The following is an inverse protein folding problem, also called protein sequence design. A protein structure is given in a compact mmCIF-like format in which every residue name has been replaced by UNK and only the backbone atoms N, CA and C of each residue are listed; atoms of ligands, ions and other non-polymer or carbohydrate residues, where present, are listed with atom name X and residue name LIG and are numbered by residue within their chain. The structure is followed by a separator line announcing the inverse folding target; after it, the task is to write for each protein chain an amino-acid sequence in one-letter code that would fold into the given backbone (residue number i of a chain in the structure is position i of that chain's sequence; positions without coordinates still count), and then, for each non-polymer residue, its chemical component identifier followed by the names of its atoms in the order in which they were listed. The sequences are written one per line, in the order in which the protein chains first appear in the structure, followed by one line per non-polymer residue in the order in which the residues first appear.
data_IF_286823582540
#
_entry.id   IF_286823582540
#
_cell.length_a   1.000
_cell.length_b   1.000
_cell.length_c   1.000
_cell.angle_alpha   90.00
_cell.angle_beta   90.00
_cell.angle_gamma   90.00
#
_symmetry.space_group_name_H-M   'P 1'
#
loop_
_entity.id
_entity.type
_entity.pdbx_description
1 polymer ?
#
# COMPACT_ATOMS: atom_id res chain seq x y z
N UNK A 1 -3.06 -22.80 -46.68
CA UNK A 1 -3.36 -22.94 -45.63
C UNK A 1 -3.32 -21.43 -44.97
N UNK A 2 -4.79 -21.38 -44.29
CA UNK A 2 -5.26 -20.61 -43.15
C UNK A 2 -5.02 -21.09 -41.60
N UNK A 3 -3.77 -20.03 -41.06
CA UNK A 3 -3.26 -20.39 -40.17
C UNK A 3 -4.37 -19.90 -38.82
N UNK A 4 -5.65 -20.26 -38.09
CA UNK A 4 -6.33 -19.87 -37.59
C UNK A 4 -6.02 -20.15 -35.97
N UNK A 5 -5.09 -18.59 -35.76
CA UNK A 5 -4.94 -18.63 -34.20
C UNK A 5 -6.79 -18.34 -33.99
N UNK A 6 -7.19 -19.50 -33.47
CA UNK A 6 -8.66 -19.15 -33.23
C UNK A 6 -8.47 -19.36 -31.61
N UNK A 7 -8.71 -17.69 -31.50
CA UNK A 7 -8.07 -17.87 -29.76
C UNK A 7 -9.12 -18.08 -28.97
N UNK A 8 -9.16 -19.38 -28.01
CA UNK A 8 -9.58 -20.42 -27.43
C UNK A 8 -10.50 -19.22 -26.84
N UNK A 9 -11.66 -19.73 -26.71
CA UNK A 9 -12.55 -18.66 -25.65
C UNK A 9 -12.50 -18.51 -24.11
N UNK A 10 -12.20 -20.04 -23.48
CA UNK A 10 -12.41 -20.29 -22.54
C UNK A 10 -10.84 -19.58 -21.69
N UNK A 11 -9.76 -19.79 -22.36
CA UNK A 11 -8.44 -19.22 -22.19
C UNK A 11 -8.62 -17.79 -21.79
N UNK A 12 -9.46 -16.64 -23.12
CA UNK A 12 -9.35 -15.65 -23.02
C UNK A 12 -10.13 -15.00 -21.82
N UNK A 13 -11.07 -15.69 -21.57
CA UNK A 13 -11.78 -15.68 -20.54
C UNK A 13 -11.41 -16.08 -19.40
N UNK A 14 -10.62 -16.95 -18.87
CA UNK A 14 -9.36 -17.26 -17.66
C UNK A 14 -8.34 -16.15 -17.79
N UNK A 15 -7.98 -15.60 -18.60
CA UNK A 15 -7.23 -14.28 -18.25
C UNK A 15 -7.79 -13.14 -17.90
N UNK A 16 -8.92 -12.55 -18.53
CA UNK A 16 -10.10 -11.52 -17.84
C UNK A 16 -10.00 -11.81 -16.53
N UNK A 17 -10.01 -13.06 -16.25
CA UNK A 17 -10.88 -13.62 -14.41
C UNK A 17 -8.90 -13.09 -13.93
N UNK A 18 -8.14 -13.44 -14.20
CA UNK A 18 -6.51 -13.58 -13.67
C UNK A 18 -6.40 -12.12 -13.41
N UNK A 19 -6.61 -11.12 -14.30
CA UNK A 19 -6.50 -9.19 -14.47
C UNK A 19 -7.21 -8.77 -13.76
N UNK A 20 -8.57 -9.16 -13.01
CA UNK A 20 -9.24 -8.69 -12.28
C UNK A 20 -9.11 -8.64 -11.11
N UNK A 21 -8.65 -10.60 -11.00
CA UNK A 21 -8.04 -10.20 -9.60
C UNK A 21 -6.46 -9.97 -9.26
N UNK A 22 -5.48 -9.01 -10.35
CA UNK A 22 -4.47 -8.51 -9.87
C UNK A 22 -5.10 -7.01 -9.53
N UNK A 23 -5.86 -6.63 -10.14
CA UNK A 23 -6.65 -5.16 -10.15
C UNK A 23 -6.77 -5.32 -8.41
N UNK A 24 -8.65 -6.09 -8.25
CA UNK A 24 -8.23 -6.09 -7.02
C UNK A 24 -7.49 -6.11 -5.86
N UNK A 25 -6.25 -6.61 -5.98
CA UNK A 25 -5.59 -7.29 -5.02
C UNK A 25 -4.66 -5.75 -4.87
N UNK A 26 -4.48 -4.99 -6.37
CA UNK A 26 -3.82 -3.46 -5.75
C UNK A 26 -4.50 -2.84 -5.49
N UNK A 27 -5.65 -2.39 -5.54
CA UNK A 27 -7.04 -1.64 -5.17
C UNK A 27 -7.13 -1.90 -3.45
N UNK A 28 -6.66 -2.89 -3.26
CA UNK A 28 -7.19 -3.18 -1.95
C UNK A 28 -5.68 -2.97 -1.12
N UNK A 29 -4.72 -3.26 -1.55
CA UNK A 29 -3.20 -2.69 -0.93
C UNK A 29 -3.17 -0.81 -1.15
N UNK A 30 -3.77 -0.39 -2.07
CA UNK A 30 -4.07 0.93 -2.16
C UNK A 30 -4.91 1.24 -0.59
N UNK A 31 -6.25 0.63 -0.86
CA UNK A 31 -6.79 0.77 0.25
C UNK A 31 -6.10 1.01 1.67
N UNK A 32 -5.55 0.01 1.96
CA UNK A 32 -4.63 -0.40 3.01
C UNK A 32 -3.59 0.94 3.31
N UNK A 33 -3.27 1.35 2.39
CA UNK A 33 -2.40 2.31 2.50
C UNK A 33 -3.16 3.37 3.20
N UNK A 34 -3.95 4.26 2.39
CA UNK A 34 -4.83 5.56 2.45
C UNK A 34 -5.58 5.42 3.80
N UNK A 35 -6.38 4.30 4.18
CA UNK A 35 -6.64 4.12 6.09
C UNK A 35 -5.50 4.10 6.69
N UNK A 36 -4.46 3.67 6.29
CA UNK A 36 -3.13 3.97 7.28
C UNK A 36 -2.76 5.72 7.78
N UNK A 37 -3.13 6.18 6.37
CA UNK A 37 -2.54 7.83 6.25
C UNK A 37 -3.64 8.21 7.53
N UNK A 38 -5.21 7.60 6.94
CA UNK A 38 -6.17 8.52 7.04
C UNK A 38 -6.47 8.61 9.06
N UNK A 39 -5.45 7.51 9.59
CA UNK A 39 -6.08 7.30 11.05
C UNK A 39 -4.58 7.71 11.79
N UNK A 40 -3.84 8.50 11.07
CA UNK A 40 -2.77 8.85 11.21
C UNK A 40 -1.74 8.03 12.24
N UNK A 41 -1.89 6.64 11.82
CA UNK A 41 -0.69 5.28 12.47
C UNK A 41 0.53 5.78 12.27
N UNK A 42 1.13 6.57 13.21
CA UNK A 42 2.85 6.57 12.80
C UNK A 42 3.85 5.66 12.59
N UNK A 43 3.60 5.89 10.97
CA UNK A 43 4.18 5.49 9.96
C UNK A 43 5.72 4.37 10.11
N UNK A 44 5.22 3.62 11.00
CA UNK A 44 6.45 2.32 10.70
C UNK A 44 5.81 1.01 10.30
N UNK A 45 6.18 0.67 9.24
CA UNK A 45 6.32 -0.85 8.49
C UNK A 45 5.08 -1.67 8.15
N UNK A 46 4.14 -1.77 7.38
CA UNK A 46 3.26 -2.37 7.09
C UNK A 46 3.65 -3.82 6.38
N UNK A 47 3.89 -5.19 6.99
CA UNK A 47 3.73 -6.26 6.21
C UNK A 47 2.31 -7.43 6.24
N UNK A 48 2.71 -7.77 5.18
CA UNK A 48 1.78 -8.40 4.25
C UNK A 48 2.12 -9.87 3.98
N UNK A 49 2.06 -10.96 4.38
CA UNK A 49 2.87 -12.51 4.16
C UNK A 49 1.68 -13.20 3.56
N UNK A 50 2.41 -13.55 1.87
CA UNK A 50 1.44 -14.80 1.65
C UNK A 50 1.77 -15.99 1.66
N UNK A 51 1.26 -16.73 2.26
CA UNK A 51 1.93 -18.07 2.87
C UNK A 51 1.28 -18.76 1.05
N UNK A 52 1.88 -19.91 0.79
CA UNK A 52 1.43 -20.50 -0.60
C UNK A 52 0.29 -21.93 -0.02
N UNK A 53 0.12 -22.15 1.47
CA UNK A 53 -0.40 -23.00 1.91
C UNK A 53 -1.35 -22.61 2.70
N UNK A 54 -1.24 -21.37 2.86
CA UNK A 54 -2.53 -20.43 3.68
C UNK A 54 -3.12 -19.54 3.07
N UNK A 55 -4.87 -19.76 2.68
CA UNK A 55 -5.42 -18.84 1.99
C UNK A 55 -5.71 -17.60 2.83
N UNK A 56 -5.39 -17.40 3.79
CA UNK A 56 -5.64 -15.94 4.24
C UNK A 56 -4.10 -15.16 4.90
N UNK A 57 -3.93 -14.37 4.13
CA UNK A 57 -2.46 -13.75 4.23
C UNK A 57 -1.90 -13.20 5.63
N UNK A 58 -1.24 -12.88 6.70
CA UNK A 58 -1.38 -12.58 7.50
C UNK A 58 -0.74 -11.16 7.33
N UNK A 59 -1.59 -9.72 7.78
CA UNK A 59 -1.04 -8.59 8.21
C UNK A 59 -0.91 -8.19 9.66
N UNK A 60 0.14 -7.13 9.62
CA UNK A 60 1.05 -6.92 10.50
C UNK A 60 1.02 -5.23 10.38
N UNK A 61 1.25 -4.24 11.54
CA UNK A 61 0.90 -3.22 11.22
C UNK A 61 1.78 -2.42 12.39
N UNK A 62 3.00 -1.96 12.15
CA UNK A 62 4.22 -2.14 13.48
C UNK A 62 4.44 -3.52 14.43
N UNK A 63 4.03 -4.30 14.00
CA UNK A 63 4.76 -5.40 14.67
C UNK A 63 3.52 -6.06 15.55
N UNK A 64 2.42 -5.45 15.00
CA UNK A 64 1.05 -5.65 15.40
C UNK A 64 0.33 -6.51 14.52
N UNK A 65 -0.29 -7.84 14.96
CA UNK A 65 -1.11 -8.14 14.00
C UNK A 65 -2.68 -7.75 13.68
N UNK A 66 -3.27 -7.63 12.62
CA UNK A 66 -4.34 -7.27 12.53
C UNK A 66 -5.15 -8.36 12.21
N UNK A 67 -6.33 -7.96 12.64
CA UNK A 67 -7.22 -8.79 12.21
C UNK A 67 -7.72 -8.44 10.78
N UNK A 68 -7.97 -9.42 10.05
CA UNK A 68 -7.79 -9.27 8.23
C UNK A 68 -9.34 -9.16 7.89
N UNK A 69 -10.12 -9.28 8.80
CA UNK A 69 -11.87 -8.54 8.97
C UNK A 69 -11.98 -7.50 8.14
N UNK A 70 -10.79 -5.97 8.65
CA UNK A 70 -10.74 -4.64 7.92
C UNK A 70 -10.62 -4.82 7.26
N UNK A 71 -9.72 -5.72 6.50
CA UNK A 71 -8.67 -5.86 4.89
C UNK A 71 -9.16 -7.07 4.10
N UNK A 72 -9.86 -6.96 3.01
CA UNK A 72 -9.99 -8.28 2.45
C UNK A 72 -8.90 -8.40 1.37
N UNK A 73 -7.43 -9.43 2.39
CA UNK A 73 -6.27 -9.14 1.49
C UNK A 73 -6.54 -10.69 0.92
N UNK A 74 -7.69 -11.29 0.83
CA UNK A 74 -7.70 -13.00 0.64
C UNK A 74 -8.08 -12.47 -1.05
N UNK A 75 -7.08 -12.77 -1.88
CA UNK A 75 -7.50 -12.92 -3.03
C UNK A 75 -6.65 -14.57 -2.98
N UNK A 76 -7.67 -15.13 -3.91
CA UNK A 76 -7.45 -16.80 -4.45
C UNK A 76 -6.51 -17.00 -5.38
N UNK A 77 -5.28 -17.28 -4.89
CA UNK A 77 -4.01 -17.35 -5.69
C UNK A 77 -2.92 -16.04 -5.39
N UNK A 78 -3.41 -15.34 -4.74
CA UNK A 78 -2.43 -14.23 -3.87
C UNK A 78 -1.17 -14.24 -4.18
N UNK A 79 -0.56 -15.68 -3.20
CA UNK A 79 0.63 -15.77 -3.23
C UNK A 79 1.39 -15.67 -4.87
N UNK A 80 0.84 -16.56 -5.98
CA UNK A 80 0.89 -16.78 -7.13
C UNK A 80 1.36 -15.22 -7.38
N UNK A 81 0.21 -14.49 -7.68
CA UNK A 81 -0.08 -13.07 -8.46
C UNK A 81 0.89 -12.32 -7.42
N UNK A 82 1.73 -12.03 -5.84
CA UNK A 82 2.54 -11.13 -5.71
C UNK A 82 3.59 -11.90 -6.21
N UNK A 83 3.87 -13.10 -6.05
CA UNK A 83 5.17 -13.65 -6.83
C UNK A 83 5.36 -13.24 -7.95
N UNK A 84 4.48 -13.46 -9.24
CA UNK A 84 5.27 -12.88 -10.06
C UNK A 84 5.08 -11.54 -11.16
N UNK A 85 3.78 -10.72 -10.18
CA UNK A 85 3.73 -9.22 -10.31
C UNK A 85 4.40 -8.07 -9.63
N UNK A 86 4.79 -9.10 -8.55
CA UNK A 86 5.44 -7.30 -7.34
C UNK A 86 6.13 -6.35 -7.66
N UNK A 87 6.63 -6.47 -8.67
CA UNK A 87 7.71 -5.52 -9.51
C UNK A 87 6.43 -4.45 -10.21
N UNK A 88 5.34 -4.65 -10.59
CA UNK A 88 4.28 -3.83 -11.40
C UNK A 88 3.51 -3.58 -10.34
N UNK A 89 2.65 -4.00 -9.49
CA UNK A 89 1.88 -3.60 -8.05
C UNK A 89 3.37 -2.64 -7.36
N UNK A 90 4.23 -2.89 -7.17
CA UNK A 90 5.22 -2.11 -6.12
C UNK A 90 5.25 -0.92 -7.17
N UNK A 91 5.48 -0.59 -8.51
CA UNK A 91 5.76 0.67 -9.25
C UNK A 91 4.74 1.50 -9.10
N UNK A 92 3.05 0.75 -9.54
CA UNK A 92 2.07 1.66 -10.04
C UNK A 92 1.70 2.20 -8.53
N UNK A 93 1.79 1.59 -7.06
CA UNK A 93 1.70 2.28 -5.84
C UNK A 93 2.39 3.10 -5.25
N UNK A 94 4.01 3.17 -5.75
CA UNK A 94 4.83 4.72 -5.53
C UNK A 94 4.25 5.54 -6.62
N UNK A 95 4.01 5.26 -7.92
CA UNK A 95 3.74 6.33 -8.18
C UNK A 95 2.51 6.96 -7.55
N UNK A 96 1.60 5.94 -6.95
CA UNK A 96 0.19 6.95 -6.58
C UNK A 96 0.19 7.67 -4.86
N UNK A 97 1.40 6.89 -4.51
CA UNK A 97 2.05 7.16 -3.04
C UNK A 97 3.79 8.00 -3.09
N UNK A 98 3.58 9.03 -3.32
CA UNK A 98 5.10 9.57 -3.20
C UNK A 98 5.82 9.01 -1.55
N UNK A 99 6.95 8.79 -1.62
CA UNK A 99 7.39 8.28 -0.68
C UNK A 99 7.35 7.14 -0.24
N UNK A 100 6.60 6.13 -0.39
CA UNK A 100 6.28 4.67 -0.27
C UNK A 100 7.02 3.75 -0.76
N UNK A 101 7.95 2.92 -0.29
CA UNK A 101 8.63 2.16 0.22
C UNK A 101 8.36 0.59 -0.14
N UNK A 102 8.42 -0.32 -1.03
CA UNK A 102 8.10 -1.06 -1.68
C UNK A 102 8.54 -2.18 -1.82
N UNK A 103 9.41 -3.15 -0.29
CA UNK A 103 10.55 -4.23 -0.47
C UNK A 103 9.73 -5.40 -0.23
N UNK A 104 10.01 -6.48 -1.12
CA UNK A 104 9.41 -7.70 -1.62
C UNK A 104 10.41 -9.13 -1.36
N UNK A 105 10.20 -9.93 -0.22
CA UNK A 105 11.33 -11.37 -0.12
C UNK A 105 10.24 -12.46 -0.41
N UNK A 106 10.95 -12.93 -1.39
CA UNK A 106 10.08 -14.43 -1.79
C UNK A 106 10.99 -15.46 -1.43
N UNK A 107 10.45 -16.47 -0.79
CA UNK A 107 10.94 -17.50 -0.27
C UNK A 107 9.90 -18.74 -1.27
N UNK A 108 10.03 -19.85 -1.13
CA UNK A 108 9.73 -21.00 -1.72
C UNK A 108 8.12 -21.57 -1.56
N UNK A 109 7.71 -20.93 0.06
CA UNK A 109 6.17 -21.36 0.51
C UNK A 109 5.47 -20.31 0.80
N UNK A 110 6.75 -18.47 0.52
CA UNK A 110 5.94 -17.69 1.40
C UNK A 110 6.48 -16.07 0.26
N UNK A 111 5.59 -15.37 0.39
CA UNK A 111 6.19 -14.24 -0.31
C UNK A 111 5.59 -12.50 1.09
N UNK A 112 7.10 -11.85 1.34
CA UNK A 112 6.77 -11.21 2.38
C UNK A 112 6.47 -10.04 2.10
N UNK A 113 5.96 -8.83 1.99
CA UNK A 113 6.20 -7.16 1.39
C UNK A 113 5.92 -6.94 2.68
N UNK A 114 6.72 -5.87 2.84
CA UNK A 114 6.80 -4.59 2.97
C UNK A 114 6.81 -3.32 2.52
N UNK A 115 5.81 -2.51 3.26
CA UNK A 115 5.32 -0.95 2.65
C UNK A 115 5.99 0.01 3.83
N UNK A 116 6.48 0.52 3.46
CA UNK A 116 6.90 1.71 4.68
C UNK A 116 6.45 3.04 4.11
N UNK A 117 5.75 3.77 4.53
CA UNK A 117 5.34 4.82 4.08
C UNK A 117 5.64 6.06 5.23
N UNK A 118 6.03 7.06 4.99
CA UNK A 118 6.52 8.15 6.24
C UNK A 118 5.18 9.29 6.09
N UNK A 119 4.28 9.65 7.12
CA UNK A 119 3.47 10.37 6.74
C UNK A 119 4.06 11.86 7.08
N UNK A 120 3.96 12.32 6.49
CA UNK A 120 4.01 13.88 6.74
C UNK A 120 3.22 14.72 7.39
N UNK A 121 4.06 14.62 8.68
CA UNK A 121 2.47 15.41 9.91
C UNK A 121 2.60 17.25 9.57
N UNK A 122 3.44 17.46 8.84
CA UNK A 122 3.53 18.91 8.32
C UNK A 122 2.57 19.36 7.33
N UNK A 123 2.26 18.35 6.63
CA UNK A 123 1.36 18.33 5.29
C UNK A 123 0.02 18.59 6.17
N UNK A 124 -0.12 17.20 6.92
CA UNK A 124 -1.78 17.11 8.27
C UNK A 124 -1.95 18.35 8.44
N UNK A 125 -1.09 19.12 9.10
CA UNK A 125 -0.77 20.39 10.43
C UNK A 125 -1.60 21.38 9.11
N UNK A 126 -0.83 21.28 8.15
CA UNK A 126 -1.45 22.75 6.92
C UNK A 126 -3.29 22.70 7.14
N UNK A 127 -3.68 21.13 6.72
CA UNK A 127 -5.15 21.36 6.10
C UNK A 127 -5.60 21.36 7.94
N UNK A 128 -5.26 20.55 9.11
CA UNK A 128 -5.99 21.50 10.04
C UNK A 128 -6.01 23.06 10.42
N UNK A 129 -7.49 22.96 10.37
CA UNK A 129 -8.13 24.35 11.21
C UNK A 129 -7.75 24.78 12.05
N UNK A 130 -7.50 24.04 13.18
CA UNK A 130 -7.59 24.51 14.55
C UNK A 130 -5.84 24.57 14.34
N UNK A 131 -4.93 23.71 13.89
CA UNK A 131 -3.91 23.76 14.60
C UNK A 131 -2.59 24.97 13.47
N UNK A 132 -3.17 24.78 12.06
CA UNK A 132 -2.52 24.96 10.75
C UNK A 132 -2.61 26.73 10.35
N UNK A 133 -2.99 27.64 11.77
CA UNK A 133 -2.71 28.96 11.84
C UNK A 133 -1.38 29.34 12.76
N UNK A 134 -1.40 28.28 14.13
CA UNK A 134 -0.56 28.47 15.20
C UNK A 134 1.14 28.70 15.04
N UNK A 135 1.43 27.76 13.63
CA UNK A 135 2.69 27.70 13.77
C UNK A 135 3.55 28.76 12.76
N UNK A 136 2.57 29.53 11.80
CA UNK A 136 3.02 30.20 11.21
C UNK A 136 3.14 31.94 11.72
N UNK A 137 2.00 31.83 12.87
CA UNK A 137 2.30 33.25 13.56
C UNK A 137 3.55 32.70 15.22
N UNK A 138 3.49 31.74 15.11
CA UNK A 138 5.14 31.85 15.96
C UNK A 138 6.39 32.09 16.00
N UNK A 139 6.51 32.09 14.49
CA UNK A 139 7.76 31.74 13.73
C UNK A 139 8.13 33.63 13.51
N UNK A 140 7.32 34.30 13.70
CA UNK A 140 7.31 35.97 12.99
C UNK A 140 7.17 36.78 14.67
N UNK A 141 6.57 35.70 15.34
CA UNK A 141 6.58 36.40 16.95
C UNK A 141 7.74 36.26 17.65
N UNK A 142 8.54 35.03 17.29
CA UNK A 142 9.47 35.08 17.96
C UNK A 142 10.99 35.49 17.55
N UNK A 143 11.11 36.12 16.00
CA UNK A 143 11.94 36.93 15.86
C UNK A 143 11.50 38.05 15.99
N UNK A 144 10.56 38.81 16.00
CA UNK A 144 10.40 40.27 16.32
C UNK A 144 11.09 40.43 17.51
N UNK A 145 10.41 39.46 18.92
CA UNK A 145 11.00 39.54 20.19
C UNK A 145 12.20 39.72 20.59
N UNK A 146 13.37 39.50 19.38
CA UNK A 146 14.74 38.89 19.73
C UNK A 146 15.56 40.25 19.04
N UNK A 147 15.10 40.98 18.10
CA UNK A 147 16.02 42.30 17.73
C UNK A 147 15.77 43.48 18.57
N UNK A 148 14.82 43.85 18.96
CA UNK A 148 15.10 44.80 20.17
C UNK A 148 15.61 44.38 21.52
N UNK A 149 16.33 43.90 22.05
CA UNK A 149 17.68 44.21 22.57
C UNK A 149 18.77 44.03 22.48
#
# INVERSE_FOLDING_TARGET
MPSSNAKNPQIEAAMQEGSMRLDSLIETFSSLLSENIKTLIPSENIKVEFNKYYRQPSLTINDVQIDNSEFDLYSKNGYYIIKEFHNEIGNYLKEKFEGLEWNVNIFPAIVHIEMIYNIDYNAIRKYSKKIGGAAELKFFDFILLFTLF
#
